data_IF_233736091745
#
_entry.id   IF_233736091745
#
_cell.length_a   1.000
_cell.length_b   1.000
_cell.length_c   1.000
_cell.angle_alpha   90.00
_cell.angle_beta   90.00
_cell.angle_gamma   90.00
#
_symmetry.space_group_name_H-M   'P 1'
#
loop_
_entity.id
_entity.type
_entity.pdbx_description
1 polymer ?
#
# COMPACT_ATOMS: atom_id res chain seq x y z
N UNK A 1 -5.78 16.93 9.05
CA UNK A 1 -4.94 16.35 7.89
C UNK A 1 -3.35 15.82 8.47
N UNK A 2 -2.96 14.73 8.34
CA UNK A 2 -2.00 13.50 8.62
C UNK A 2 -1.02 13.81 7.66
N UNK A 3 0.49 13.92 8.37
CA UNK A 3 1.21 13.39 7.73
C UNK A 3 1.52 12.46 7.00
N UNK A 4 2.88 12.67 6.31
CA UNK A 4 3.19 11.75 5.61
C UNK A 4 4.03 10.62 6.25
N UNK A 5 4.11 10.41 7.49
CA UNK A 5 4.55 9.47 8.71
C UNK A 5 3.66 8.70 9.22
N UNK A 6 2.57 9.84 9.69
CA UNK A 6 1.52 8.80 10.12
C UNK A 6 0.36 8.42 9.18
N UNK A 7 1.02 8.93 7.87
CA UNK A 7 -0.27 8.26 6.84
C UNK A 7 0.28 6.87 6.41
N UNK A 8 1.35 7.01 6.45
CA UNK A 8 2.16 5.62 6.24
C UNK A 8 2.41 4.56 7.16
N UNK A 9 2.23 4.95 8.48
CA UNK A 9 1.66 4.27 9.78
C UNK A 9 -0.22 3.26 9.90
N UNK A 10 -0.78 4.54 9.70
CA UNK A 10 -1.71 4.21 9.24
C UNK A 10 -2.11 2.71 8.32
N UNK A 11 -1.24 3.23 6.74
CA UNK A 11 -1.15 2.26 5.97
C UNK A 11 -1.29 0.93 6.71
N UNK A 12 0.33 0.95 6.93
CA UNK A 12 0.94 -0.13 7.09
C UNK A 12 -0.30 -1.05 8.95
N UNK A 13 -0.80 -0.40 9.71
CA UNK A 13 -1.62 -0.93 10.31
C UNK A 13 -2.75 -1.63 9.75
N UNK A 14 -3.33 -1.14 8.55
CA UNK A 14 -4.54 -1.22 7.83
C UNK A 14 -4.07 -1.89 6.52
N UNK A 15 -2.94 -2.16 6.60
CA UNK A 15 -2.95 -2.90 5.02
C UNK A 15 -3.26 -4.25 4.81
N UNK A 16 -4.01 -4.83 6.24
CA UNK A 16 -4.51 -6.20 5.74
C UNK A 16 -5.71 -6.45 5.27
N UNK A 17 -6.54 -5.02 5.26
CA UNK A 17 -7.53 -4.64 4.54
C UNK A 17 -7.70 -4.84 2.78
N UNK A 18 -6.48 -4.33 2.56
CA UNK A 18 -6.07 -4.97 0.92
C UNK A 18 -5.79 -6.02 0.76
N UNK A 19 -6.08 -7.00 -0.54
CA UNK A 19 -6.03 -8.39 -0.32
C UNK A 19 -4.90 -8.68 -0.77
N UNK A 20 -3.84 -9.76 -0.92
CA UNK A 20 -2.73 -10.25 -1.04
C UNK A 20 -2.67 -10.39 -2.49
N UNK A 21 -3.80 -10.63 -3.32
CA UNK A 21 -3.75 -10.77 -4.63
C UNK A 21 -3.89 -9.63 -5.46
N UNK A 22 -4.24 -8.17 -4.94
CA UNK A 22 -4.31 -6.93 -5.34
C UNK A 22 -2.65 -6.66 -5.52
N UNK A 23 -1.91 -6.95 -4.64
CA UNK A 23 -0.50 -6.51 -4.61
C UNK A 23 0.07 -7.83 -5.40
N UNK A 24 -0.33 -9.22 -5.52
CA UNK A 24 0.48 -9.77 -6.64
C UNK A 24 -0.72 -10.85 -7.17
N UNK A 25 -0.66 -10.71 -8.67
CA UNK A 25 -1.33 -11.58 -9.84
C UNK A 25 -0.49 -13.03 -10.09
N UNK A 26 0.16 -12.85 -10.36
CA UNK A 26 0.72 -13.68 -11.23
C UNK A 26 2.21 -14.74 -10.21
N UNK A 27 2.01 -14.70 -9.21
CA UNK A 27 2.81 -15.51 -7.90
C UNK A 27 3.67 -14.58 -7.71
N UNK A 28 4.72 -15.16 -6.52
CA UNK A 28 5.71 -14.46 -5.52
C UNK A 28 5.13 -13.91 -4.38
N UNK A 29 6.25 -12.96 -3.39
CA UNK A 29 5.91 -12.92 -2.40
C UNK A 29 5.88 -11.21 -1.85
N UNK A 30 4.89 -10.64 -2.20
CA UNK A 30 4.94 -9.19 -1.78
C UNK A 30 5.40 -8.79 -0.21
N UNK A 31 6.71 -7.72 -0.31
CA UNK A 31 6.94 -7.77 1.13
C UNK A 31 6.21 -6.25 1.67
N UNK A 32 5.09 -6.92 2.08
CA UNK A 32 3.89 -5.76 2.75
C UNK A 32 4.08 -5.32 4.34
N UNK A 33 5.40 -5.66 4.52
CA UNK A 33 5.63 -5.51 5.59
C UNK A 33 6.84 -4.33 5.83
N UNK A 34 7.32 -3.86 4.60
CA UNK A 34 8.28 -3.04 4.97
C UNK A 34 7.48 -2.22 3.42
N UNK A 35 6.62 -1.62 3.46
CA UNK A 35 6.55 -1.03 2.44
C UNK A 35 6.52 1.42 2.42
N UNK A 36 6.66 1.44 1.22
CA UNK A 36 6.73 2.88 1.31
C UNK A 36 4.98 3.57 0.89
N UNK A 37 5.23 5.50 1.08
CA UNK A 37 3.50 5.28 0.21
C UNK A 37 4.27 6.56 0.01
N UNK A 38 3.32 7.16 -1.62
CA UNK A 38 3.53 8.25 -2.25
C UNK A 38 2.54 9.23 -2.05
N UNK A 39 1.91 10.01 -1.64
CA UNK A 39 0.90 10.91 -1.48
C UNK A 39 0.99 12.07 -2.55
N UNK A 40 -0.12 11.73 -3.10
CA UNK A 40 -0.24 13.04 -5.10
C UNK A 40 -1.41 13.61 -4.52
N UNK A 41 -2.31 13.12 -3.24
CA UNK A 41 -3.62 13.95 -3.46
C UNK A 41 -3.89 13.82 -2.14
N UNK A 42 -4.42 14.98 -1.27
CA UNK A 42 -4.79 15.15 0.07
C UNK A 42 -5.87 15.99 0.46
N UNK A 43 -7.33 15.94 0.20
CA UNK A 43 -8.18 17.00 1.27
C UNK A 43 -9.05 16.08 1.85
N UNK A 44 -9.59 17.23 2.67
CA UNK A 44 -10.36 17.49 3.71
C UNK A 44 -11.82 17.38 2.89
N UNK A 45 -13.04 16.56 3.01
CA UNK A 45 -14.42 16.75 2.90
C UNK A 45 -15.15 16.43 4.08
N UNK A 46 -16.11 16.86 4.50
CA UNK A 46 -17.34 16.63 5.18
C UNK A 46 -16.68 15.92 6.39
N UNK A 47 -15.34 16.68 7.09
CA UNK A 47 -14.99 16.05 8.19
C UNK A 47 -14.73 15.12 7.70
N UNK A 48 -14.25 14.17 6.57
CA UNK A 48 -13.42 13.19 6.58
C UNK A 48 -12.23 13.36 5.39
N UNK A 49 -11.21 13.01 6.01
CA UNK A 49 -10.03 13.23 5.49
C UNK A 49 -9.92 11.76 3.95
N UNK A 50 -9.82 12.43 2.81
CA UNK A 50 -9.88 11.65 1.58
C UNK A 50 -7.99 11.67 1.10
N UNK A 51 -7.38 10.80 1.12
CA UNK A 51 -5.73 10.50 0.85
C UNK A 51 -5.78 9.68 -0.50
N UNK A 52 -5.19 10.10 -1.36
CA UNK A 52 -4.87 9.49 -2.72
C UNK A 52 -3.24 9.59 -2.70
N UNK A 53 -3.08 7.78 -2.72
CA UNK A 53 -1.59 7.82 -2.05
C UNK A 53 -0.94 6.37 -3.20
N UNK A 54 0.26 6.10 -3.55
CA UNK A 54 0.73 4.99 -4.30
C UNK A 54 1.22 4.28 -3.05
N UNK A 55 0.57 2.75 -2.72
CA UNK A 55 1.97 2.11 -1.57
C UNK A 55 2.54 1.58 -2.62
N UNK A 56 4.50 1.32 -1.99
CA UNK A 56 5.62 1.44 -3.14
C UNK A 56 6.00 0.00 -1.62
N UNK A 57 5.94 -1.27 -2.57
CA UNK A 57 6.24 -2.43 -2.17
C UNK A 57 7.30 -3.43 -3.13
N UNK A 58 8.29 -3.89 -2.31
CA UNK A 58 9.00 -5.38 -3.78
C UNK A 58 8.28 -6.55 -3.35
N UNK A 59 8.04 -6.79 -4.60
CA UNK A 59 7.81 -8.70 -4.49
C UNK A 59 8.95 -9.67 -4.63
N UNK A 60 9.01 -10.54 -4.33
CA UNK A 60 10.11 -10.84 -4.51
C UNK A 60 9.59 -12.45 -5.09
N UNK A 61 10.24 -13.08 -6.17
CA UNK A 61 9.85 -14.03 -6.75
C UNK A 61 11.00 -15.17 -6.90
N UNK A 62 10.57 -16.11 -6.39
CA UNK A 62 11.30 -17.51 -6.36
C UNK A 62 11.75 -17.60 -7.61
N UNK A 63 13.08 -18.08 -7.70
CA UNK A 63 13.82 -18.63 -9.26
C UNK A 63 13.44 -19.88 -9.51
N UNK A 64 12.75 -20.27 -10.50
CA UNK A 64 12.06 -21.80 -10.92
C UNK A 64 13.02 -21.94 -12.32
N UNK A 65 13.84 -23.48 -11.83
CA UNK A 65 14.72 -24.38 -13.08
C UNK A 65 16.22 -23.73 -13.38
N UNK A 66 16.09 -22.44 -13.97
CA UNK A 66 17.18 -21.97 -15.04
C UNK A 66 16.98 -20.16 -14.94
N UNK A 67 15.94 -19.76 -14.23
CA UNK A 67 15.73 -17.92 -14.06
C UNK A 67 16.16 -17.64 -12.55
N UNK A 68 17.00 -16.92 -12.53
CA UNK A 68 17.16 -16.33 -11.30
C UNK A 68 16.36 -15.32 -10.57
N UNK A 69 15.94 -15.73 -9.35
CA UNK A 69 14.79 -15.18 -8.89
C UNK A 69 15.24 -13.81 -8.71
N UNK A 70 14.19 -12.47 -8.48
CA UNK A 70 14.63 -11.32 -8.49
C UNK A 70 13.39 -10.81 -7.53
N UNK A 71 13.94 -9.51 -6.86
CA UNK A 71 13.06 -8.34 -6.36
C UNK A 71 12.94 -7.76 -7.39
N UNK A 72 11.19 -7.46 -7.79
CA UNK A 72 10.93 -6.30 -8.43
C UNK A 72 9.81 -5.03 -7.56
N UNK A 73 10.08 -3.98 -8.02
CA UNK A 73 9.42 -2.86 -7.07
C UNK A 73 7.98 -2.95 -7.69
N UNK A 74 6.90 -2.46 -7.10
CA UNK A 74 5.84 -2.18 -7.32
C UNK A 74 4.95 -1.66 -6.80
N UNK A 75 3.82 -0.92 -7.08
CA UNK A 75 3.03 -0.04 -6.86
C UNK A 75 1.92 -0.03 -6.73
N UNK A 76 0.95 0.20 -5.76
CA UNK A 76 -0.28 0.05 -5.48
C UNK A 76 -1.17 1.18 -5.11
N UNK A 77 -1.89 2.05 -6.18
CA UNK A 77 -2.59 2.90 -6.09
C UNK A 77 -3.76 2.76 -4.89
N UNK A 78 -3.97 3.28 -4.02
CA UNK A 78 -5.49 3.23 -3.20
C UNK A 78 -5.61 5.11 -2.65
N UNK A 79 -6.87 4.55 -2.05
CA UNK A 79 -7.63 5.69 -1.65
C UNK A 79 -8.03 5.48 0.28
N UNK A 80 -7.22 6.25 1.17
CA UNK A 80 -7.34 6.16 2.31
C UNK A 80 -8.27 7.37 2.69
N UNK A 81 -9.60 6.88 3.04
CA UNK A 81 -10.30 8.01 3.86
C UNK A 81 -10.18 7.26 5.77
N UNK A 82 -10.00 8.51 6.06
CA UNK A 82 -10.27 8.85 7.24
C UNK A 82 -10.67 9.20 7.87
N UNK A 83 -12.26 8.96 9.06
CA UNK A 83 -12.94 9.52 9.55
C UNK A 83 -13.11 8.95 10.73
N UNK A 84 -12.91 10.17 11.80
CA UNK A 84 -12.81 10.04 13.35
C UNK A 84 -11.85 9.40 13.99
N UNK A 85 -12.48 7.50 13.89
CA UNK A 85 -12.11 6.43 14.48
C UNK A 85 -12.06 5.49 13.68
N UNK A 86 -12.03 5.68 12.25
CA UNK A 86 -11.80 4.15 11.13
C UNK A 86 -11.01 5.02 10.20
N UNK A 87 -10.20 3.85 9.44
CA UNK A 87 -9.52 4.42 8.27
C UNK A 87 -10.29 3.02 7.47
N UNK A 88 -10.33 3.67 6.41
CA UNK A 88 -11.21 2.17 5.13
C UNK A 88 -10.00 2.73 3.73
N UNK A 89 -9.10 1.47 3.30
CA UNK A 89 -8.46 1.32 2.16
C UNK A 89 -9.09 0.72 1.41
N UNK A 90 -9.45 1.41 -0.42
CA UNK A 90 -9.81 1.46 -0.89
C UNK A 90 -9.27 2.08 -2.13
#
# INVERSE_FOLDING_TARGET
MHNKQEIKQLVQKNIHQIKVSEFVTEGGWPNIDNVDVAIYSQKEIDNEEIIHLQILYTVDKAGCCFIPGGEEQKRLSKTVTINKNSVTIV
#
